data_IF_640984022317
#
_entry.id   IF_640984022317
#
_cell.length_a   1.000
_cell.length_b   1.000
_cell.length_c   1.000
_cell.angle_alpha   90.00
_cell.angle_beta   90.00
_cell.angle_gamma   90.00
#
_symmetry.space_group_name_H-M   'P 1'
#
loop_
_entity.id
_entity.type
_entity.pdbx_description
1 polymer ?
#
# COMPACT_ATOMS: atom_id res chain seq x y z
N UNK A 1 -22.52 -10.17 -3.33
CA UNK A 1 -21.56 -11.65 -3.38
C UNK A 1 -20.68 -11.58 -4.41
N UNK A 2 -21.09 -11.16 -5.75
CA UNK A 2 -20.72 -11.15 -7.42
C UNK A 2 -19.63 -10.45 -7.55
N UNK A 3 -19.98 -9.29 -6.84
CA UNK A 3 -19.19 -7.23 -7.28
C UNK A 3 -17.58 -7.56 -7.55
N UNK A 4 -17.03 -8.50 -6.00
CA UNK A 4 -15.62 -7.99 -6.10
C UNK A 4 -15.26 -9.68 -5.50
N UNK A 5 -15.52 -10.50 -6.69
CA UNK A 5 -15.40 -12.07 -6.28
C UNK A 5 -13.36 -12.41 -6.56
N UNK A 6 -12.90 -11.78 -7.22
CA UNK A 6 -11.30 -12.12 -7.55
C UNK A 6 -10.75 -10.75 -6.05
N UNK A 7 -11.56 -10.12 -6.09
CA UNK A 7 -10.56 -9.98 -4.75
C UNK A 7 -10.51 -10.07 -3.15
N UNK A 8 -11.87 -10.88 -3.39
CA UNK A 8 -12.20 -11.54 -2.03
C UNK A 8 -11.87 -12.66 -1.46
N UNK A 9 -11.27 -13.70 -2.83
CA UNK A 9 -10.34 -14.55 -3.27
C UNK A 9 -9.15 -14.68 -3.08
N UNK A 10 -8.84 -13.50 -3.50
CA UNK A 10 -6.95 -12.99 -2.91
C UNK A 10 -6.72 -12.46 -1.79
N UNK A 11 -8.15 -12.14 -1.04
CA UNK A 11 -8.20 -11.79 0.53
C UNK A 11 -8.14 -13.10 1.27
N UNK A 12 -8.61 -14.01 0.82
CA UNK A 12 -8.83 -15.52 1.62
C UNK A 12 -7.80 -16.24 1.24
N UNK A 13 -7.04 -15.97 0.09
CA UNK A 13 -5.73 -17.05 -0.04
C UNK A 13 -4.36 -16.17 0.78
N UNK A 14 -4.53 -14.64 0.35
CA UNK A 14 -3.92 -13.88 1.68
C UNK A 14 -3.47 -14.46 3.37
N UNK A 15 -4.99 -14.86 3.71
CA UNK A 15 -5.04 -15.41 4.71
C UNK A 15 -4.51 -16.45 5.07
N UNK A 16 -4.89 -17.58 4.11
CA UNK A 16 -3.79 -19.09 3.86
C UNK A 16 -2.52 -18.65 4.00
N UNK A 17 -1.72 -17.76 3.42
CA UNK A 17 -0.44 -17.67 3.57
C UNK A 17 -0.22 -16.94 5.29
N UNK A 18 -0.79 -16.05 5.49
CA UNK A 18 -0.60 -15.41 6.78
C UNK A 18 -1.83 -15.89 8.01
N UNK A 19 -2.22 -16.82 8.81
CA UNK A 19 -3.36 -17.61 9.05
C UNK A 19 -3.68 -16.51 10.29
N UNK A 20 -2.62 -16.02 11.53
CA UNK A 20 -2.19 -15.00 12.18
C UNK A 20 -2.94 -13.98 11.90
N UNK A 21 -3.12 -13.52 10.99
CA UNK A 21 -3.74 -12.13 10.41
C UNK A 21 -5.81 -12.37 10.28
N UNK A 22 -5.80 -13.16 11.19
CA UNK A 22 -7.58 -13.60 10.37
C UNK A 22 -8.36 -12.52 11.26
N UNK A 23 -8.21 -11.40 12.25
CA UNK A 23 -9.08 -10.70 12.68
C UNK A 23 -9.00 -9.87 11.89
N UNK A 24 -8.16 -9.39 11.34
CA UNK A 24 -7.99 -7.85 10.17
C UNK A 24 -8.65 -8.24 9.03
N UNK A 25 -8.43 -9.62 8.73
CA UNK A 25 -8.69 -9.95 6.85
C UNK A 25 -10.20 -10.45 7.35
N UNK A 26 -10.64 -10.63 8.34
CA UNK A 26 -12.23 -10.95 8.59
C UNK A 26 -12.73 -9.31 8.41
N UNK A 27 -12.28 -8.27 9.28
CA UNK A 27 -12.75 -6.72 9.23
C UNK A 27 -12.64 -6.51 7.69
N UNK A 28 -11.61 -6.45 6.78
CA UNK A 28 -11.67 -6.39 5.29
C UNK A 28 -12.97 -7.23 4.87
N UNK A 29 -13.00 -8.01 4.70
CA UNK A 29 -14.32 -9.02 4.26
C UNK A 29 -15.42 -8.32 4.75
N UNK A 30 -15.64 -7.84 6.20
CA UNK A 30 -16.87 -7.20 6.49
C UNK A 30 -16.76 -6.01 6.01
N UNK A 31 -16.06 -5.36 5.99
CA UNK A 31 -15.97 -4.03 5.30
C UNK A 31 -16.64 -4.13 3.43
N UNK A 32 -16.06 -5.22 2.97
CA UNK A 32 -16.73 -5.62 1.39
C UNK A 32 -17.98 -5.81 1.45
N UNK A 33 -18.36 -6.23 2.35
CA UNK A 33 -20.06 -6.84 2.21
C UNK A 33 -21.12 -6.17 2.86
N UNK A 34 -20.63 -5.05 3.46
CA UNK A 34 -21.20 -3.76 4.22
C UNK A 34 -21.60 -2.49 3.59
N UNK A 35 -19.93 -2.35 2.55
CA UNK A 35 -20.22 -0.45 2.11
C UNK A 35 -20.26 -0.82 0.36
N UNK A 36 -21.21 -1.03 -1.05
CA UNK A 36 -21.12 -1.19 -1.74
C UNK A 36 -20.20 0.26 -2.17
N UNK A 37 -20.05 1.17 -1.56
CA UNK A 37 -19.24 2.26 -2.18
C UNK A 37 -17.75 2.10 -1.58
N UNK A 38 -17.12 0.75 -1.15
CA UNK A 38 -15.92 0.89 -0.52
C UNK A 38 -14.47 1.09 -1.21
N UNK A 39 -14.44 1.21 -1.98
CA UNK A 39 -13.71 2.23 -3.59
C UNK A 39 -13.87 3.61 -3.20
N UNK A 40 -14.84 4.44 -3.13
CA UNK A 40 -15.07 5.39 -3.25
C UNK A 40 -14.36 6.82 -2.62
N UNK A 41 -13.47 7.38 -2.60
CA UNK A 41 -12.57 8.23 -1.84
C UNK A 41 -13.77 9.18 -0.68
N UNK A 42 -15.07 8.97 -1.10
CA UNK A 42 -15.97 10.06 -0.46
C UNK A 42 -16.75 8.73 1.11
N UNK A 43 -16.49 7.53 1.05
CA UNK A 43 -17.07 6.78 1.78
C UNK A 43 -16.04 7.47 2.74
N UNK A 44 -16.49 8.14 3.42
CA UNK A 44 -15.81 8.81 5.18
C UNK A 44 -16.43 7.34 6.64
N UNK A 45 -16.92 6.31 5.98
CA UNK A 45 -16.62 4.84 7.47
C UNK A 45 -15.00 4.64 6.86
N UNK A 46 -14.59 4.33 5.32
CA UNK A 46 -13.53 4.20 4.75
C UNK A 46 -13.33 3.79 3.85
N UNK A 47 -12.29 3.50 2.98
CA UNK A 47 -12.36 3.19 1.61
C UNK A 47 -10.99 2.50 1.44
N UNK A 48 -11.22 1.33 0.18
CA UNK A 48 -9.97 1.37 -0.02
C UNK A 48 -8.80 2.01 -0.54
N UNK A 49 -7.66 1.48 0.07
CA UNK A 49 -6.03 2.32 -1.11
C UNK A 49 -5.53 0.89 -1.79
N UNK A 50 -4.52 1.09 -2.37
CA UNK A 50 -3.35 0.25 -3.18
C UNK A 50 -2.26 0.78 -3.37
N UNK A 51 -1.08 0.59 -2.98
CA UNK A 51 -0.12 0.25 -1.94
C UNK A 51 1.17 -0.42 -2.74
N UNK A 52 2.09 -0.05 -2.86
CA UNK A 52 3.18 -0.59 -3.30
C UNK A 52 4.56 -0.69 -2.64
N UNK A 53 5.07 -2.11 -2.53
CA UNK A 53 6.56 -2.10 -1.41
C UNK A 53 7.36 -1.89 -2.46
N UNK A 54 7.90 -0.80 -3.36
CA UNK A 54 9.12 -0.91 -4.09
C UNK A 54 10.43 -1.74 -3.51
N UNK A 55 11.26 -2.59 -4.15
CA UNK A 55 12.38 -2.65 -4.02
C UNK A 55 13.39 -2.70 -5.44
N UNK A 56 14.56 -2.52 -4.70
CA UNK A 56 15.32 -2.73 -5.55
C UNK A 56 15.65 -3.98 -6.34
N UNK A 57 16.64 -4.69 -7.62
CA UNK A 57 16.52 -5.57 -7.93
C UNK A 57 17.82 -6.44 -6.76
N UNK A 58 18.46 -5.96 -6.06
CA UNK A 58 19.14 -6.50 -4.97
C UNK A 58 18.36 -7.16 -3.92
N UNK A 59 16.83 -6.45 -3.70
CA UNK A 59 16.58 -6.38 -2.32
C UNK A 59 17.09 -5.52 -1.10
N UNK A 60 18.12 -5.15 -1.45
CA UNK A 60 18.89 -4.18 -0.40
C UNK A 60 17.94 -2.37 -0.33
N UNK A 61 17.75 -2.20 -1.04
CA UNK A 61 16.66 -0.42 -1.11
C UNK A 61 15.22 -0.74 -1.11
N UNK A 62 14.38 -0.13 -0.26
CA UNK A 62 13.35 0.33 -0.60
C UNK A 62 12.64 1.87 -1.25
N UNK A 63 12.32 1.89 -1.83
CA UNK A 63 11.92 3.38 -2.21
C UNK A 63 10.49 3.39 -1.69
N UNK A 64 10.59 4.57 -1.08
CA UNK A 64 9.88 5.17 0.02
C UNK A 64 9.63 6.40 -0.01
N UNK A 65 8.67 7.31 -0.08
CA UNK A 65 7.63 8.36 0.48
C UNK A 65 7.69 8.88 1.85
N UNK A 66 8.60 10.58 1.34
CA UNK A 66 8.43 11.07 3.25
C UNK A 66 6.88 12.39 2.60
N UNK A 67 5.70 11.39 3.15
CA UNK A 67 4.31 12.35 3.21
C UNK A 67 4.48 13.79 3.68
N UNK A 68 3.94 14.47 3.08
CA UNK A 68 3.49 16.11 3.61
C UNK A 68 2.58 16.02 4.68
N UNK A 69 1.37 15.55 4.57
CA UNK A 69 0.73 15.74 5.81
C UNK A 69 0.52 14.88 6.70
N UNK A 70 0.80 13.76 6.72
CA UNK A 70 1.55 12.64 7.76
C UNK A 70 2.85 13.19 8.27
N UNK A 71 4.04 13.29 7.59
CA UNK A 71 4.75 14.07 8.06
C UNK A 71 5.95 12.18 8.49
N UNK A 72 5.84 11.74 7.67
CA UNK A 72 6.88 10.13 7.90
C UNK A 72 6.81 9.91 6.70
N UNK A 73 7.67 8.61 6.28
CA UNK A 73 8.11 7.83 5.32
C UNK A 73 7.25 6.87 5.38
N UNK A 74 7.12 6.56 4.06
CA UNK A 74 5.95 5.55 3.80
C UNK A 74 6.54 5.19 2.51
N UNK A 75 5.61 3.68 2.35
CA UNK A 75 5.64 3.38 1.12
C UNK A 75 4.49 3.79 0.01
N UNK A 76 4.98 4.15 -1.08
CA UNK A 76 4.18 4.51 -2.21
C UNK A 76 2.37 3.85 -2.19
N UNK A 77 1.60 4.62 -2.65
CA UNK A 77 0.21 4.33 -3.21
C UNK A 77 -0.41 5.42 -2.53
N UNK A 78 -2.13 5.14 -3.06
CA UNK A 78 -2.87 6.18 -2.98
C UNK A 78 -4.50 5.25 -2.62
N UNK A 79 -5.32 6.11 -3.54
CA UNK A 79 -6.88 5.44 -3.22
C UNK A 79 -7.23 4.87 -4.27
N UNK A 80 -8.14 4.20 -4.25
CA UNK A 80 -8.36 2.95 -5.48
C UNK A 80 -9.57 3.86 -6.28
N UNK A 81 -9.66 4.96 -5.97
CA UNK A 81 -11.07 5.81 -6.99
C UNK A 81 -12.00 5.07 -7.59
N UNK A 82 -12.73 4.67 -7.00
CA UNK A 82 -14.00 3.35 -7.55
C UNK A 82 -13.26 1.83 -8.26
N UNK A 83 -12.06 1.62 -8.28
CA UNK A 83 -11.04 0.63 -8.73
C UNK A 83 -11.14 -0.60 -7.71
N UNK A 84 -11.64 -1.52 -8.30
CA UNK A 84 -11.57 -2.59 -7.56
C UNK A 84 -10.33 -3.73 -7.85
N UNK A 85 -9.45 -3.35 -9.25
CA UNK A 85 -7.73 -3.56 -8.73
C UNK A 85 -7.35 -2.64 -8.20
N UNK A 86 -6.51 -3.65 -7.23
CA UNK A 86 -5.98 -2.52 -6.36
C UNK A 86 -4.66 -3.19 -6.92
N UNK A 87 -4.31 -4.18 -7.16
CA UNK A 87 -2.72 -3.95 -7.86
C UNK A 87 -2.25 -2.60 -9.07
N UNK A 88 -3.38 -2.82 -9.99
CA UNK A 88 -3.35 -2.04 -10.71
C UNK A 88 -3.03 -0.04 -10.35
N UNK A 89 -4.08 -0.29 -9.28
CA UNK A 89 -3.86 0.90 -8.43
C UNK A 89 -2.25 1.42 -7.50
N UNK A 90 -1.77 0.51 -7.17
CA UNK A 90 -0.67 0.34 -6.55
C UNK A 90 0.54 0.72 -7.70
N UNK A 91 0.28 0.14 -8.97
CA UNK A 91 1.57 0.37 -9.99
C UNK A 91 1.33 1.79 -10.50
N UNK A 92 0.08 2.28 -10.49
CA UNK A 92 -0.48 3.60 -10.90
C UNK A 92 0.59 4.76 -9.95
N UNK A 93 0.01 4.63 -8.62
CA UNK A 93 0.35 5.57 -7.32
C UNK A 93 2.33 5.32 -7.43
N UNK A 94 2.36 4.40 -7.94
CA UNK A 94 3.76 3.78 -7.70
C UNK A 94 4.74 5.10 -8.71
N UNK A 95 4.36 5.11 -10.49
CA UNK A 95 4.69 5.58 -11.01
C UNK A 95 4.24 6.68 -10.75
N UNK A 96 2.87 7.71 -10.45
CA UNK A 96 3.19 9.05 -10.28
C UNK A 96 3.57 9.54 -8.73
N UNK A 97 3.94 8.74 -8.13
CA UNK A 97 4.71 9.56 -6.58
C UNK A 97 6.03 9.67 -6.83
N UNK A 98 6.35 8.30 -7.96
CA UNK A 98 8.09 8.10 -8.20
C UNK A 98 8.88 8.94 -9.10
N UNK A 99 8.04 8.87 -10.14
CA UNK A 99 8.55 9.37 -11.66
C UNK A 99 8.92 8.43 -12.56
N UNK A 100 8.87 7.25 -11.96
CA UNK A 100 9.78 5.89 -12.40
C UNK A 100 8.52 5.30 -13.38
N UNK A 101 8.78 4.95 -14.46
CA UNK A 101 8.00 4.46 -15.82
C UNK A 101 7.89 2.85 -14.93
N UNK A 102 8.54 1.85 -14.53
CA UNK A 102 8.87 0.69 -14.99
C UNK A 102 9.07 0.49 -13.63
N UNK A 103 7.93 -0.75 -13.48
CA UNK A 103 8.19 -1.97 -12.34
C UNK A 103 7.21 -2.87 -12.61
N UNK A 104 8.57 -3.87 -12.33
CA UNK A 104 8.10 -5.81 -12.10
C UNK A 104 7.49 -5.63 -11.16
N UNK A 105 6.06 -6.18 -11.47
CA UNK A 105 5.47 -7.30 -10.20
C UNK A 105 5.89 -8.29 -9.68
N UNK A 106 6.41 -8.48 -8.55
CA UNK A 106 7.24 -9.54 -8.06
C UNK A 106 6.16 -11.07 -7.86
N UNK A 107 5.12 -10.28 -7.28
CA UNK A 107 3.89 -11.37 -7.16
C UNK A 107 2.47 -10.82 -7.33
N UNK A 108 1.79 -11.64 -8.13
CA UNK A 108 0.09 -11.06 -8.14
C UNK A 108 -0.80 -11.37 -6.86
N UNK A 109 -0.11 -11.95 -5.85
CA UNK A 109 -0.91 -12.09 -4.81
C UNK A 109 -0.81 -10.63 -3.55
N UNK A 110 -1.56 -11.05 -3.24
CA UNK A 110 -1.54 -9.70 -1.51
C UNK A 110 -0.28 -10.23 -1.25
N UNK A 111 0.81 -9.08 -0.78
CA UNK A 111 1.91 -8.91 -0.19
C UNK A 111 1.48 -8.98 0.98
N UNK A 112 0.58 -7.77 1.61
CA UNK A 112 0.03 -7.05 3.00
C UNK A 112 -1.25 -6.62 3.17
N UNK A 113 -1.58 -6.70 4.07
CA UNK A 113 -2.84 -6.13 4.18
C UNK A 113 -2.66 -5.30 5.68
N UNK A 114 -3.27 -3.89 5.71
CA UNK A 114 -3.43 -3.06 6.74
C UNK A 114 -5.06 -1.93 6.95
N UNK A 115 -4.92 -1.96 8.01
CA UNK A 115 -6.19 -1.30 8.38
C UNK A 115 -5.64 0.37 9.04
N UNK A 116 -5.64 1.32 8.98
CA UNK A 116 -5.05 2.18 9.91
C UNK A 116 -6.07 3.72 9.60
N UNK A 117 -6.21 4.54 10.58
CA UNK A 117 -6.78 5.56 10.30
C UNK A 117 -6.25 6.92 9.87
N UNK A 118 -6.92 7.82 8.97
CA UNK A 118 -6.55 8.41 8.46
C UNK A 118 -6.99 9.96 9.69
N UNK A 119 -6.30 10.82 10.22
CA UNK A 119 -6.76 11.72 11.04
C UNK A 119 -7.77 12.89 10.34
N UNK A 120 -8.34 13.64 11.25
CA UNK A 120 -9.28 14.77 10.54
C UNK A 120 -8.37 15.80 10.05
N UNK A 121 -9.09 16.20 9.01
CA UNK A 121 -8.37 17.06 7.82
C UNK A 121 -8.81 17.78 7.40
N UNK A 122 -8.62 19.59 7.11
CA UNK A 122 -9.50 20.36 6.01
C UNK A 122 -10.01 19.95 5.19
N UNK A 123 -9.22 18.81 4.55
CA UNK A 123 -10.11 18.53 3.26
C UNK A 123 -10.89 17.37 3.55
N UNK A 124 -10.94 16.25 4.58
CA UNK A 124 -11.80 15.15 4.36
C UNK A 124 -11.95 14.90 6.63
N UNK A 125 -13.11 14.39 6.70
CA UNK A 125 -13.02 13.71 8.32
C UNK A 125 -12.10 12.70 8.36
N UNK A 126 -11.99 12.23 9.52
CA UNK A 126 -11.40 10.75 10.01
C UNK A 126 -12.18 9.85 9.21
N UNK A 127 -11.45 9.12 8.86
CA UNK A 127 -11.60 7.97 8.58
C UNK A 127 -10.65 6.60 8.40
N UNK A 128 -10.73 5.23 7.88
CA UNK A 128 -10.33 4.35 7.50
C UNK A 128 -9.88 3.82 6.26
N UNK A 129 -8.68 4.02 6.21
CA UNK A 129 -7.60 3.40 4.64
C UNK A 129 -7.84 1.67 5.23
N UNK A 130 -8.74 0.80 3.89
CA UNK A 130 -8.41 -0.08 3.91
C UNK A 130 -7.14 -0.73 3.25
N UNK A 131 -5.84 -0.64 3.27
CA UNK A 131 -4.39 -0.80 1.90
C UNK A 131 -4.39 -2.03 2.01
N UNK A 132 -4.58 -2.41 0.77
CA UNK A 132 -4.38 -3.74 0.05
C UNK A 132 -3.01 -3.56 -0.67
N UNK A 133 -1.52 -4.15 0.01
CA UNK A 133 0.02 -4.01 -0.36
C UNK A 133 0.17 -4.52 -1.31
N UNK A 134 1.32 -4.59 -2.41
CA UNK A 134 1.76 -5.56 -3.32
C UNK A 134 3.54 -5.01 -3.60
N UNK A 135 4.07 -6.30 -3.76
CA UNK A 135 5.87 -5.96 -3.75
C UNK A 135 5.82 -5.85 -5.49
N UNK A 136 6.62 -4.95 -5.73
CA UNK A 136 7.15 -4.38 -6.72
C UNK A 136 8.64 -4.08 -6.74
N UNK A 137 8.91 -4.59 -7.87
CA UNK A 137 10.75 -4.34 -7.75
C UNK A 137 10.68 -2.97 -9.05
N UNK A 138 11.97 -2.08 -8.83
CA UNK A 138 12.18 -0.86 -9.70
C UNK A 138 13.73 -0.92 -9.75
N UNK A 139 14.16 -0.69 -10.88
CA UNK A 139 15.79 -0.30 -10.99
C UNK A 139 16.17 0.90 -9.96
N UNK A 140 17.17 0.68 -9.22
CA UNK A 140 17.55 1.66 -8.46
C UNK A 140 18.21 3.08 -9.12
N UNK A 141 17.30 3.68 -9.25
CA UNK A 141 17.92 5.23 -10.37
C UNK A 141 17.60 6.38 -9.49
N UNK A 142 18.75 6.66 -8.92
CA UNK A 142 18.27 8.05 -7.65
C UNK A 142 17.45 9.03 -8.76
N UNK A 143 18.72 9.81 -9.74
CA UNK A 143 18.74 10.52 -10.58
C UNK A 143 17.30 10.86 -11.43
N UNK A 144 16.56 9.56 -11.58
CA UNK A 144 14.74 9.60 -11.91
C UNK A 144 14.14 10.05 -11.08
N UNK A 145 13.93 10.10 -9.98
CA UNK A 145 13.45 10.12 -9.12
C UNK A 145 12.61 11.56 -8.98
N UNK A 146 11.24 11.59 -8.96
CA UNK A 146 10.51 13.15 -9.12
C UNK A 146 9.49 13.05 -8.32
N UNK A 147 9.81 13.62 -6.78
CA UNK A 147 8.80 13.35 -6.27
C UNK A 147 7.33 13.93 -6.27
N UNK A 148 6.03 13.56 -5.90
CA UNK A 148 4.89 14.23 -6.19
C UNK A 148 4.58 15.48 -5.60
N UNK A 149 3.58 16.44 -5.39
CA UNK A 149 3.25 17.48 -4.64
C UNK A 149 2.80 17.27 -3.04
N UNK A 150 2.32 15.78 -2.95
CA UNK A 150 2.01 15.26 -1.92
C UNK A 150 3.13 14.78 -0.94
N UNK A 151 4.69 15.32 -1.72
CA UNK A 151 5.47 14.42 -0.74
C UNK A 151 6.55 15.44 -0.69
N UNK A 152 7.25 15.67 0.36
CA UNK A 152 8.88 16.45 0.79
C UNK A 152 9.57 16.01 0.09
N UNK A 153 9.98 14.63 -0.18
CA UNK A 153 11.04 13.62 -0.79
C UNK A 153 10.43 12.47 -1.18
N UNK A 154 10.56 11.77 -2.21
CA UNK A 154 10.95 10.52 -2.20
C UNK A 154 12.34 10.27 -2.43
N UNK A 155 12.80 8.85 -1.67
CA UNK A 155 14.50 8.46 -1.93
C UNK A 155 14.01 6.73 -1.76
N UNK A 156 15.30 6.41 -1.85
CA UNK A 156 15.46 4.66 -1.73
C UNK A 156 16.47 4.48 -0.20
N UNK A 157 15.81 4.18 0.16
CA UNK A 157 15.93 3.85 1.66
C UNK A 157 16.84 2.34 1.96
N UNK A 158 17.97 2.36 2.79
CA UNK A 158 18.57 0.83 3.17
C UNK A 158 17.12 0.28 3.58
N UNK A 159 17.28 -1.09 3.49
CA UNK A 159 16.55 -1.97 4.53
C UNK A 159 16.54 -2.07 5.69
N UNK A 160 17.57 -1.86 6.21
CA UNK A 160 18.52 -1.85 7.33
C UNK A 160 17.86 -0.51 8.04
N UNK A 161 17.41 0.49 7.25
CA UNK A 161 17.19 1.89 8.03
C UNK A 161 16.09 2.28 7.66
N UNK A 162 15.26 1.78 7.31
CA UNK A 162 13.48 1.41 6.86
C UNK A 162 12.89 2.12 8.32
N UNK A 163 13.31 1.21 9.48
CA UNK A 163 12.42 0.86 10.39
C UNK A 163 13.04 2.46 11.25
N UNK A 164 14.18 3.21 11.03
CA UNK A 164 14.61 3.98 11.93
C UNK A 164 14.04 5.29 10.89
N UNK A 165 13.79 5.18 9.70
CA UNK A 165 12.50 6.39 9.09
C UNK A 165 11.33 6.17 9.98
N UNK A 166 10.61 4.87 9.59
CA UNK A 166 9.08 4.91 10.17
C UNK A 166 9.36 3.76 10.76
N UNK A 167 9.04 3.64 12.76
CA UNK A 167 8.78 2.38 13.31
C UNK A 167 7.47 1.48 13.63
N UNK A 168 6.92 1.83 12.71
CA UNK A 168 5.59 1.51 12.69
C UNK A 168 5.30 0.55 12.68
N UNK A 169 4.48 -1.11 12.90
CA UNK A 169 4.88 -2.48 13.04
C UNK A 169 4.16 -2.92 11.26
N UNK A 170 3.31 -2.19 11.23
CA UNK A 170 3.12 -2.44 9.50
C UNK A 170 4.64 -1.98 8.33
N UNK A 171 5.14 -1.65 8.89
CA UNK A 171 6.50 -1.34 8.05
C UNK A 171 7.41 -2.53 8.15
N UNK A 172 7.92 -2.61 9.90
CA UNK A 172 7.87 -3.79 10.23
C UNK A 172 7.93 -5.14 9.61
N UNK A 173 6.43 -5.40 10.04
CA UNK A 173 5.90 -6.38 9.23
C UNK A 173 6.19 -6.99 7.82
N UNK A 174 6.16 -5.70 6.97
CA UNK A 174 6.37 -5.55 5.24
C UNK A 174 7.88 -6.13 5.25
N UNK A 175 8.91 -5.35 5.83
CA UNK A 175 10.46 -5.92 6.08
C UNK A 175 10.60 -7.26 6.38
N UNK A 176 9.17 -8.19 7.05
CA UNK A 176 9.55 -9.56 7.73
C UNK A 176 9.50 -10.29 6.12
N UNK A 177 7.59 -9.55 5.51
CA UNK A 177 7.57 -10.51 4.14
C UNK A 177 8.20 -10.74 3.69
N UNK A 178 8.85 -9.60 3.03
CA UNK A 178 10.11 -9.24 1.74
C UNK A 178 11.01 -10.25 1.50
N UNK A 179 10.89 -10.65 2.82
CA UNK A 179 12.20 -11.94 2.52
C UNK A 179 11.78 -13.61 2.07
N UNK A 180 10.74 -13.42 2.07
CA UNK A 180 10.26 -14.94 0.90
C UNK A 180 10.48 -14.29 -0.27
N UNK A 181 10.56 -13.45 -1.19
CA UNK A 181 11.08 -12.45 -2.07
C UNK A 181 12.82 -12.10 -2.81
#
# INVERSE_FOLDING_TARGET
MKRYKNLINNIKEYLTDYPDEHIKVQRVLDFINNHDNCFARDNWVGHFTGSAWVVDDTRTWILMTHHIQLNMWLQLGGHAEGSSNLLSVAIKEAQEESGLDNFNVLCEKIFDIDIHQIPDFESSPSHLHFDVRYILEAKHEEHKLIASDESHEIAWIKKNDVTNKNPEESIARMLKKMKKY
#
